data_IF_095996767748
#
_entry.id   IF_095996767748
#
_cell.length_a   1.000
_cell.length_b   1.000
_cell.length_c   1.000
_cell.angle_alpha   90.00
_cell.angle_beta   90.00
_cell.angle_gamma   90.00
#
_symmetry.space_group_name_H-M   'P 1'
#
loop_
_entity.id
_entity.type
_entity.pdbx_description
1 polymer ?
#
# COMPACT_ATOMS: atom_id res chain seq x y z
N UNK A 1 10.75 -8.69 9.10
CA UNK A 1 9.91 -7.64 9.52
C UNK A 1 8.83 -7.21 9.18
N UNK A 2 7.70 -6.84 9.92
CA UNK A 2 6.12 -7.02 9.62
C UNK A 2 6.03 -5.20 10.70
N UNK A 3 6.77 -4.71 11.17
CA UNK A 3 7.07 -3.88 11.95
C UNK A 3 6.77 -2.17 10.96
N UNK A 4 6.53 -1.63 11.41
CA UNK A 4 5.99 -0.13 10.37
C UNK A 4 7.36 0.88 10.32
N UNK A 5 8.01 0.84 11.55
CA UNK A 5 9.24 1.29 11.69
C UNK A 5 10.31 0.82 10.29
N UNK A 6 10.53 -0.16 10.22
CA UNK A 6 11.01 -1.27 9.56
C UNK A 6 11.10 -0.53 8.29
N UNK A 7 9.79 0.32 7.79
CA UNK A 7 10.05 0.79 6.59
C UNK A 7 10.46 2.38 6.31
N UNK A 8 10.54 2.77 7.39
CA UNK A 8 11.04 4.08 7.63
C UNK A 8 12.50 4.49 7.60
N UNK A 9 13.41 2.72 7.82
CA UNK A 9 15.00 2.84 7.87
C UNK A 9 15.88 4.08 6.48
N UNK A 10 14.77 3.56 5.34
CA UNK A 10 15.51 4.76 4.50
C UNK A 10 14.79 6.10 4.18
N UNK A 11 15.58 7.04 3.98
CA UNK A 11 15.11 7.74 4.33
C UNK A 11 13.78 8.54 3.07
N UNK A 12 13.87 7.98 2.33
CA UNK A 12 12.67 8.02 1.05
C UNK A 12 11.64 7.49 1.22
N UNK A 13 11.35 6.77 1.98
CA UNK A 13 10.02 6.21 2.69
C UNK A 13 9.44 7.19 3.72
N UNK A 14 10.70 8.29 4.61
CA UNK A 14 9.56 8.98 5.74
C UNK A 14 8.75 10.09 5.22
N UNK A 15 8.12 10.36 4.41
CA UNK A 15 6.78 10.85 3.67
C UNK A 15 6.05 10.01 4.07
N UNK A 16 6.38 8.95 3.44
CA UNK A 16 5.20 7.74 3.29
C UNK A 16 4.72 7.35 4.72
N UNK A 17 5.77 7.16 5.61
CA UNK A 17 5.50 6.79 7.02
C UNK A 17 4.75 7.85 7.93
N UNK A 18 4.99 9.21 7.25
CA UNK A 18 4.94 10.26 8.23
C UNK A 18 3.11 10.29 8.06
N UNK A 19 2.84 10.41 6.61
CA UNK A 19 1.31 10.43 6.14
C UNK A 19 0.28 8.74 6.72
N UNK A 20 1.14 7.67 7.13
CA UNK A 20 0.53 6.56 7.90
C UNK A 20 0.65 7.08 9.44
N UNK A 21 1.62 7.62 9.69
CA UNK A 21 1.74 8.12 11.38
C UNK A 21 0.44 8.99 11.47
N UNK A 22 -0.20 9.75 10.82
CA UNK A 22 -0.63 10.47 10.92
C UNK A 22 -2.48 10.34 10.40
N UNK A 23 -2.39 9.07 9.71
CA UNK A 23 -4.00 8.58 9.24
C UNK A 23 -4.17 7.75 10.19
N UNK A 24 -6.16 7.62 9.98
CA UNK A 24 -6.89 6.55 10.83
C UNK A 24 -6.20 5.40 10.62
N UNK A 25 -5.50 4.84 9.69
CA UNK A 25 -4.95 3.31 9.53
C UNK A 25 -3.99 3.10 10.53
N UNK A 26 -3.27 4.12 11.07
CA UNK A 26 -2.26 4.25 12.07
C UNK A 26 -2.67 2.81 13.52
N UNK A 27 -3.69 3.18 13.82
CA UNK A 27 -4.07 2.27 15.00
C UNK A 27 -4.50 1.61 15.19
N UNK A 28 -5.19 0.65 13.58
CA UNK A 28 -5.49 -0.56 12.94
C UNK A 28 -4.77 -1.66 12.39
N UNK A 29 -3.69 -0.59 11.33
CA UNK A 29 -3.16 -1.15 10.44
C UNK A 29 -1.25 -0.97 10.41
N UNK A 30 -0.82 -1.84 10.09
CA UNK A 30 0.37 -1.68 9.88
C UNK A 30 0.78 -1.41 8.14
N UNK A 31 1.97 -1.09 7.55
CA UNK A 31 2.68 -0.77 6.40
C UNK A 31 1.92 -2.26 5.23
N UNK A 32 2.53 -3.52 6.25
CA UNK A 32 2.12 -4.71 5.52
C UNK A 32 1.15 -5.34 5.11
N UNK A 33 0.32 -4.70 6.15
CA UNK A 33 -1.64 -4.93 5.79
C UNK A 33 -2.05 -4.14 4.73
N UNK A 34 -1.57 -3.40 4.17
CA UNK A 34 -2.02 -2.94 2.77
C UNK A 34 -1.16 -3.15 1.63
N UNK A 35 0.01 -3.26 2.40
CA UNK A 35 1.12 -3.18 0.97
C UNK A 35 1.51 -5.06 0.30
N UNK A 36 1.11 -5.62 1.90
CA UNK A 36 1.52 -7.43 1.22
C UNK A 36 0.00 -8.11 1.44
N UNK A 37 0.08 -9.01 0.28
CA UNK A 37 -0.77 -10.01 -0.05
C UNK A 37 -1.37 -10.68 2.07
N UNK A 38 -2.60 -11.51 2.11
CA UNK A 38 -2.71 -11.68 3.44
C UNK A 38 -2.54 -13.44 3.33
N UNK A 39 -2.61 -14.31 2.05
CA UNK A 39 -2.02 -15.49 1.82
C UNK A 39 -0.57 -15.67 2.44
N UNK A 40 0.08 -17.12 2.70
CA UNK A 40 1.11 -17.38 3.52
C UNK A 40 1.79 -17.17 1.80
N UNK A 41 1.49 -17.92 1.40
CA UNK A 41 2.92 -18.04 -0.08
C UNK A 41 2.80 -16.55 -0.43
N UNK A 42 1.80 -15.81 -1.23
CA UNK A 42 1.92 -14.21 -1.68
C UNK A 42 2.54 -13.33 -0.71
N UNK A 43 2.20 -13.28 0.69
CA UNK A 43 2.78 -12.46 1.90
C UNK A 43 4.42 -12.33 1.10
N UNK A 44 4.54 -13.95 1.40
CA UNK A 44 6.20 -14.12 1.60
C UNK A 44 7.07 -13.92 0.08
N UNK A 45 6.27 -14.66 -1.18
CA UNK A 45 6.99 -14.10 -2.44
C UNK A 45 7.02 -12.58 -2.50
N UNK A 46 5.59 -11.94 -2.64
CA UNK A 46 5.92 -10.16 -2.87
C UNK A 46 6.82 -9.81 -1.78
N UNK A 47 6.45 -9.92 -0.86
CA UNK A 47 7.80 -9.48 -0.04
C UNK A 47 9.14 -9.55 -0.42
N UNK A 48 9.50 -10.43 -0.71
CA UNK A 48 11.02 -10.85 -1.56
C UNK A 48 11.08 -10.28 -2.90
N UNK A 49 10.15 -10.43 -3.42
CA UNK A 49 9.94 -9.49 -4.68
C UNK A 49 10.56 -7.96 -4.14
N UNK A 50 9.13 -7.15 -4.17
CA UNK A 50 9.59 -6.37 -3.28
C UNK A 50 10.94 -5.73 -2.67
N UNK A 51 11.47 -6.34 -1.44
CA UNK A 51 12.50 -6.14 -1.23
C UNK A 51 14.10 -6.47 -2.30
N UNK A 52 13.72 -7.03 -2.99
CA UNK A 52 14.82 -7.34 -4.11
C UNK A 52 14.73 -5.93 -5.08
N UNK A 53 13.71 -5.58 -5.03
CA UNK A 53 13.32 -4.14 -6.46
C UNK A 53 13.52 -3.24 -5.48
N UNK A 54 13.59 -3.06 -4.30
CA UNK A 54 13.49 -1.61 -3.73
C UNK A 54 15.58 -1.57 -3.68
N UNK A 55 16.03 -2.80 -3.48
CA UNK A 55 17.37 -2.91 -2.52
C UNK A 55 18.25 -2.82 -4.46
N UNK A 56 17.64 -3.32 -5.54
CA UNK A 56 17.81 -2.66 -6.76
C UNK A 56 18.02 -1.10 -7.01
N UNK A 57 16.53 -0.73 -6.83
CA UNK A 57 16.50 0.53 -7.35
C UNK A 57 17.14 1.46 -6.48
N UNK A 58 17.26 1.61 -5.31
CA UNK A 58 17.81 2.56 -4.11
C UNK A 58 19.13 2.48 -4.43
N UNK A 59 19.67 1.37 -4.46
CA UNK A 59 21.48 1.21 -4.73
C UNK A 59 21.69 1.80 -6.25
N UNK A 60 21.04 1.77 -7.32
CA UNK A 60 21.01 2.32 -8.64
C UNK A 60 20.74 3.55 -8.97
N UNK A 61 20.21 3.84 -7.71
CA UNK A 61 19.29 5.46 -8.38
C UNK A 61 18.20 5.80 -9.72
N UNK A 62 18.30 4.30 -10.16
CA UNK A 62 17.58 4.37 -11.17
C UNK A 62 15.64 3.91 -11.02
N UNK A 63 15.25 5.06 -10.28
CA UNK A 63 13.69 5.42 -9.87
C UNK A 63 13.10 6.68 -10.22
N UNK A 64 11.83 6.67 -10.68
CA UNK A 64 11.31 8.10 -10.58
C UNK A 64 10.72 8.54 -9.54
N UNK A 65 11.25 9.86 -9.60
CA UNK A 65 10.55 11.09 -8.21
C UNK A 65 9.48 11.57 -9.07
N UNK A 66 8.30 11.89 -8.20
CA UNK A 66 7.95 10.98 -6.97
C UNK A 66 7.81 9.84 -7.20
N UNK A 67 8.41 8.97 -6.09
CA UNK A 67 7.93 7.45 -5.68
C UNK A 67 6.35 7.23 -6.68
N UNK A 68 6.27 6.36 -7.24
CA UNK A 68 4.99 6.31 -7.34
C UNK A 68 5.32 4.15 -7.11
N UNK A 69 3.66 3.48 -6.67
CA UNK A 69 3.49 2.19 -6.50
C UNK A 69 3.01 1.71 -8.08
N UNK A 70 3.76 0.22 -8.03
CA UNK A 70 3.30 -0.27 -9.67
C UNK A 70 1.91 -0.63 -9.46
N UNK A 71 1.31 -1.16 -10.70
CA UNK A 71 0.32 -1.34 -10.87
C UNK A 71 -0.23 -2.47 -9.88
N UNK A 72 0.34 -3.44 -9.91
CA UNK A 72 0.48 -4.85 -9.36
C UNK A 72 0.55 -4.48 -7.97
N UNK A 73 1.38 -3.41 -7.31
CA UNK A 73 1.23 -3.71 -5.80
C UNK A 73 0.05 -2.48 -5.89
N UNK A 74 -0.52 -1.94 -6.13
CA UNK A 74 -2.02 -0.83 -6.32
C UNK A 74 -3.07 -2.00 -6.41
N UNK A 75 -3.26 -3.41 -6.95
CA UNK A 75 -4.23 -3.89 -7.20
C UNK A 75 -4.19 -4.67 -5.64
N UNK A 76 -3.22 -5.36 -5.07
CA UNK A 76 -3.03 -5.93 -3.52
C UNK A 76 -3.27 -4.90 -2.63
N UNK A 77 -3.26 -3.44 -2.60
CA UNK A 77 -4.05 -2.70 -1.73
C UNK A 77 -5.00 -2.38 -2.12
N UNK A 78 -5.82 -2.49 -3.36
CA UNK A 78 -7.50 -2.24 -3.30
C UNK A 78 -7.92 -3.62 -2.67
N UNK A 79 -6.91 -5.12 -2.68
CA UNK A 79 -7.60 -6.33 -2.45
C UNK A 79 -7.15 -5.58 -0.88
N UNK A 80 -6.75 -5.75 -0.53
CA UNK A 80 -6.85 -5.47 1.33
C UNK A 80 -7.51 -4.09 1.75
N UNK A 81 -8.11 -3.30 1.22
CA UNK A 81 -9.48 -2.54 1.41
C UNK A 81 -10.55 -2.78 1.43
N UNK A 82 -11.03 -3.96 0.39
CA UNK A 82 -12.07 -4.60 0.45
C UNK A 82 -11.78 -5.96 1.48
N UNK A 83 -10.91 -6.36 1.89
CA UNK A 83 -10.89 -7.43 3.09
C UNK A 83 -11.01 -6.89 3.98
N UNK A 84 -10.82 -5.32 4.71
CA UNK A 84 -10.87 -5.30 6.24
C UNK A 84 -12.18 -4.34 5.53
N UNK A 85 -12.92 -3.88 4.90
CA UNK A 85 -13.66 -3.25 4.65
C UNK A 85 -14.91 -3.87 3.77
N UNK A 86 -15.21 -5.32 3.79
CA UNK A 86 -16.35 -6.03 3.74
C UNK A 86 -17.45 -5.61 3.56
N UNK A 87 -17.78 -5.39 4.58
CA UNK A 87 -19.19 -4.71 5.01
C UNK A 87 -19.68 -4.13 4.49
N UNK A 88 -19.01 -2.85 4.49
CA UNK A 88 -19.67 -1.60 3.85
C UNK A 88 -19.12 -1.75 2.40
N UNK A 89 -17.97 -2.45 1.47
CA UNK A 89 -17.83 -2.66 0.01
C UNK A 89 -18.44 -3.25 -0.15
N UNK A 90 -19.84 -4.45 0.30
CA UNK A 90 -19.97 -5.33 -0.36
C UNK A 90 -21.11 -5.49 -0.90
N UNK A 91 -21.47 -3.77 -1.54
CA UNK A 91 -22.92 -3.59 -1.85
C UNK A 91 -22.02 -2.18 -2.78
N UNK A 92 -21.23 -1.87 -3.05
CA UNK A 92 -21.12 -0.55 -3.76
C UNK A 92 -19.17 -0.70 -3.77
N UNK A 93 -18.58 -1.82 -4.77
CA UNK A 93 -17.68 -1.72 -6.00
C UNK A 93 -17.59 -1.14 -6.80
N UNK A 94 -18.80 -1.06 -7.38
CA UNK A 94 -19.48 -0.84 -9.04
C UNK A 94 -19.14 0.52 -9.11
N UNK A 95 -18.66 1.23 -10.36
CA UNK A 95 -19.70 2.71 -10.59
C UNK A 95 -21.17 2.23 -11.34
N UNK A 96 -21.39 3.08 -11.49
CA UNK A 96 -23.10 3.31 -12.47
C UNK A 96 -22.92 2.62 -14.12
N UNK A 97 -21.36 2.43 -14.38
CA UNK A 97 -21.31 1.38 -15.60
C UNK A 97 -21.04 -0.39 -14.99
N UNK A 98 -20.88 -0.26 -14.12
CA UNK A 98 -20.57 -1.57 -13.77
C UNK A 98 -18.97 -1.96 -13.36
N UNK A 99 -17.77 -0.74 -13.64
CA UNK A 99 -16.75 -0.74 -13.60
C UNK A 99 -15.93 -0.48 -12.20
N UNK A 100 -15.16 -1.53 -11.74
CA UNK A 100 -14.33 -1.09 -10.49
C UNK A 100 -13.72 -0.24 -9.86
N UNK A 101 -14.19 0.49 -8.84
CA UNK A 101 -13.83 1.53 -8.44
C UNK A 101 -12.40 1.49 -7.66
N UNK A 102 -11.41 2.07 -7.73
CA UNK A 102 -10.16 2.23 -6.83
C UNK A 102 -10.54 2.99 -5.48
N UNK A 103 -10.90 2.25 -3.99
CA UNK A 103 -10.74 3.00 -3.16
C UNK A 103 -10.00 4.71 -2.77
N UNK A 104 -8.88 4.68 -3.18
CA UNK A 104 -8.05 5.53 -2.80
C UNK A 104 -8.52 6.82 -4.25
N UNK A 105 -9.50 6.30 -5.11
CA UNK A 105 -9.47 7.64 -5.73
C UNK A 105 -10.14 8.44 -5.19
N UNK A 106 -11.12 7.86 -4.40
CA UNK A 106 -11.91 9.66 -3.36
C UNK A 106 -11.18 9.25 -2.19
N UNK A 107 -11.03 8.15 -1.48
CA UNK A 107 -9.99 7.98 -0.29
C UNK A 107 -8.64 8.71 -0.03
N UNK A 108 -7.63 9.36 -1.16
CA UNK A 108 -6.66 9.45 -1.53
C UNK A 108 -5.86 9.78 -0.11
N UNK A 109 -6.41 9.91 1.06
CA UNK A 109 -5.58 10.43 2.30
C UNK A 109 -5.62 9.48 3.23
N UNK A 110 -6.07 8.35 3.34
CA UNK A 110 -5.39 7.08 4.04
C UNK A 110 -4.44 6.12 4.56
N UNK A 111 -3.45 6.52 3.14
CA UNK A 111 -2.50 5.53 3.25
C UNK A 111 -0.86 6.83 4.08
N UNK A 112 -1.12 7.49 3.30
CA UNK A 112 0.09 8.61 3.16
C UNK A 112 0.20 10.09 3.37
N UNK A 113 -1.11 10.54 3.17
CA UNK A 113 -1.11 11.92 3.26
C UNK A 113 -1.28 12.50 2.08
N UNK A 114 -2.63 13.04 1.28
CA UNK A 114 -2.61 13.06 -0.26
C UNK A 114 -1.42 14.79 -0.49
N UNK A 115 -1.22 14.65 -1.61
CA UNK A 115 -0.17 15.36 -2.55
C UNK A 115 -0.77 15.66 -3.25
#
# INVERSE_FOLDING_TARGET
SSNAETCANCHIMRDQYDGWNRSSHKSVAKCVDCHLPHDVIGKWAIKGLNGLRHSYYFTTGDFEEPIRITKFDADIVQENCVRCHQTVTSMVITNPEGEAVRCVTCHGNVGHGGR
#
